data_IF_156860849167
#
_entry.id   IF_156860849167
#
_cell.length_a   1.000
_cell.length_b   1.000
_cell.length_c   1.000
_cell.angle_alpha   90.00
_cell.angle_beta   90.00
_cell.angle_gamma   90.00
#
_symmetry.space_group_name_H-M   'P 1'
#
loop_
_entity.id
_entity.type
_entity.pdbx_description
1 polymer ?
#
# COMPACT_ATOMS: atom_id res chain seq x y z
N UNK A 1 3.12 14.67 -17.29
CA UNK A 1 1.99 14.27 -15.82
C UNK A 1 3.29 14.06 -14.59
N UNK A 2 2.63 14.62 -13.66
CA UNK A 2 3.52 14.28 -12.17
C UNK A 2 3.05 12.77 -11.97
N UNK A 3 3.76 12.48 -11.38
CA UNK A 3 3.81 10.64 -10.83
C UNK A 3 3.19 10.71 -9.28
N UNK A 4 2.18 9.22 -9.24
CA UNK A 4 1.83 8.97 -7.75
C UNK A 4 2.20 7.59 -7.88
N UNK A 5 3.09 7.33 -6.67
CA UNK A 5 3.54 5.52 -5.98
C UNK A 5 2.68 5.13 -5.74
N UNK A 6 1.46 4.10 -5.51
CA UNK A 6 1.28 3.44 -4.95
C UNK A 6 1.76 2.09 -4.62
N UNK A 7 2.50 2.44 -3.37
CA UNK A 7 3.27 1.27 -2.75
C UNK A 7 2.34 -0.02 -1.61
N UNK A 8 1.74 -0.50 -2.32
CA UNK A 8 0.94 -1.93 -1.65
C UNK A 8 1.35 -3.20 -0.90
N UNK A 9 0.96 -3.82 -0.44
CA UNK A 9 0.74 -5.18 -0.03
C UNK A 9 -0.21 -5.80 0.41
N UNK A 10 -0.35 -6.72 0.64
CA UNK A 10 -1.60 -7.50 1.69
C UNK A 10 -0.92 -8.58 2.05
N UNK A 11 -1.01 -8.30 3.55
CA UNK A 11 -0.72 -9.05 4.77
C UNK A 11 -2.07 -9.96 5.58
N UNK A 12 -1.74 -11.16 5.76
CA UNK A 12 -2.99 -11.98 6.63
C UNK A 12 -2.70 -11.60 8.15
N UNK A 13 -3.42 -10.04 8.31
CA UNK A 13 -3.41 -9.90 9.90
C UNK A 13 -4.45 -10.73 10.72
N UNK A 14 -5.33 -11.04 9.91
CA UNK A 14 -6.32 -11.58 11.28
C UNK A 14 -7.12 -12.42 10.23
N UNK A 15 -8.32 -13.52 11.12
CA UNK A 15 -9.43 -13.86 10.64
C UNK A 15 -10.56 -13.02 10.37
N UNK A 16 -11.82 -13.81 9.37
CA UNK A 16 -12.88 -12.90 9.07
C UNK A 16 -13.71 -12.93 10.18
N UNK A 17 -13.90 -13.84 11.12
CA UNK A 17 -14.18 -13.60 12.81
C UNK A 17 -13.74 -12.49 13.47
N UNK A 18 -12.49 -12.34 13.58
CA UNK A 18 -11.65 -11.34 14.47
C UNK A 18 -12.42 -9.61 13.88
N UNK A 19 -12.43 -9.33 12.19
CA UNK A 19 -12.57 -8.45 12.06
C UNK A 19 -13.86 -8.16 11.94
N UNK A 20 -15.08 -9.48 11.92
CA UNK A 20 -16.89 -9.16 12.15
C UNK A 20 -16.31 -8.54 13.39
N UNK A 21 -15.73 -9.09 14.44
CA UNK A 21 -16.27 -8.82 15.94
C UNK A 21 -15.64 -7.44 15.74
N UNK A 22 -14.41 -6.76 15.20
CA UNK A 22 -14.02 -5.78 15.59
C UNK A 22 -15.20 -4.48 14.50
N UNK A 23 -15.47 -4.82 13.47
CA UNK A 23 -16.49 -3.94 13.25
C UNK A 23 -18.02 -3.68 13.86
N UNK A 24 -18.25 -4.82 14.29
CA UNK A 24 -19.76 -4.66 15.15
C UNK A 24 -19.29 -3.93 16.46
N UNK A 25 -18.03 -3.71 16.75
CA UNK A 25 -17.71 -2.48 18.08
C UNK A 25 -17.48 -1.26 17.58
N UNK A 26 -16.43 -1.51 16.27
CA UNK A 26 -15.52 -0.17 16.51
C UNK A 26 -15.44 0.81 15.19
N UNK A 27 -15.89 -0.02 13.73
CA UNK A 27 -16.04 0.49 12.87
C UNK A 27 -16.85 -0.35 11.72
N UNK A 28 -18.25 -0.17 11.27
CA UNK A 28 -18.90 -1.27 10.73
C UNK A 28 -18.90 -0.78 9.38
N UNK A 29 -18.03 0.54 8.67
CA UNK A 29 -17.39 0.80 7.64
C UNK A 29 -16.17 0.29 7.61
N UNK A 30 -15.37 -0.38 8.12
CA UNK A 30 -14.41 -0.97 7.49
C UNK A 30 -13.99 -1.88 6.57
N UNK A 31 -13.36 -1.24 5.67
CA UNK A 31 -13.03 -1.87 4.21
C UNK A 31 -11.59 -2.69 4.34
N UNK A 32 -12.02 -4.07 3.73
CA UNK A 32 -11.06 -5.07 3.68
C UNK A 32 -10.94 -5.93 2.71
N UNK A 33 -10.10 -6.35 2.60
CA UNK A 33 -9.61 -7.49 1.31
C UNK A 33 -9.49 -8.70 1.65
N UNK A 34 -10.56 -9.73 0.98
CA UNK A 34 -10.52 -11.63 1.65
C UNK A 34 -9.08 -11.74 0.61
N UNK A 35 -8.54 -12.19 1.50
CA UNK A 35 -7.10 -12.70 0.77
C UNK A 35 -7.46 -14.51 0.96
N UNK A 36 -7.76 -14.64 -0.73
CA UNK A 36 -8.37 -16.28 -0.54
C UNK A 36 -7.50 -17.54 -0.76
N UNK A 37 -5.92 -17.21 -1.07
CA UNK A 37 -5.25 -18.20 -1.27
C UNK A 37 -3.78 -17.71 -0.72
N UNK A 38 -3.28 -18.42 0.35
CA UNK A 38 -1.91 -18.78 0.99
C UNK A 38 -1.56 -19.94 0.15
N UNK A 39 -0.45 -20.18 -1.23
CA UNK A 39 -0.23 -21.06 -1.44
C UNK A 39 0.12 -22.52 -0.51
N UNK A 40 0.46 -22.24 0.87
CA UNK A 40 1.37 -22.43 1.74
C UNK A 40 0.68 -23.25 2.91
N UNK A 41 -1.18 -23.09 2.96
CA UNK A 41 -1.07 -23.84 4.01
C UNK A 41 -3.15 -24.50 4.07
N UNK A 42 -3.24 -25.69 3.80
CA UNK A 42 -4.73 -26.02 4.15
C UNK A 42 -5.38 -25.42 5.62
N UNK A 43 -4.24 -24.85 6.56
CA UNK A 43 -4.96 -24.47 7.34
C UNK A 43 -5.21 -22.79 7.30
N UNK A 44 -4.68 -21.60 6.86
CA UNK A 44 -5.13 -20.56 6.88
C UNK A 44 -6.35 -19.77 5.38
N UNK A 45 -7.24 -20.72 5.98
CA UNK A 45 -8.80 -20.28 5.31
C UNK A 45 -9.29 -19.10 5.98
N UNK A 46 -9.64 -17.71 4.81
CA UNK A 46 -10.34 -16.58 5.30
C UNK A 46 -9.57 -15.65 5.90
N UNK A 47 -8.10 -15.17 6.00
CA UNK A 47 -7.60 -14.21 6.32
C UNK A 47 -7.58 -12.86 5.43
N UNK A 48 -7.72 -11.95 5.95
CA UNK A 48 -8.21 -10.76 5.73
C UNK A 48 -7.14 -9.62 5.88
N UNK A 49 -6.57 -8.38 5.08
CA UNK A 49 -5.57 -7.86 5.25
C UNK A 49 -6.62 -6.63 5.53
N UNK A 50 -6.09 -5.52 6.26
CA UNK A 50 -6.54 -4.68 7.30
C UNK A 50 -5.89 -3.27 6.89
N UNK A 51 -4.86 -3.11 6.31
CA UNK A 51 -3.35 -2.56 6.64
C UNK A 51 -2.97 -2.82 5.05
N UNK A 52 -3.83 -2.78 3.97
CA UNK A 52 -3.55 -2.63 2.66
C UNK A 52 -4.55 -1.68 1.87
N UNK A 53 -4.08 -1.33 0.79
CA UNK A 53 -5.19 -0.34 -0.07
C UNK A 53 -6.10 -1.23 -1.01
N UNK A 54 -7.67 -1.36 -0.25
CA UNK A 54 -8.09 -2.37 -1.54
C UNK A 54 -8.37 -1.68 -2.54
N UNK A 55 -8.57 -3.08 -3.42
CA UNK A 55 -8.60 -3.01 -5.51
C UNK A 55 -9.64 -1.95 -5.77
N UNK A 56 -10.74 -2.12 -4.75
CA UNK A 56 -11.65 -0.90 -5.20
C UNK A 56 -11.36 0.93 -4.62
N UNK A 57 -10.27 1.04 -3.63
CA UNK A 57 -9.61 2.35 -3.48
C UNK A 57 -8.62 2.33 -4.50
N UNK A 58 -7.85 1.33 -5.07
CA UNK A 58 -6.61 1.65 -5.88
C UNK A 58 -7.63 2.16 -7.43
N UNK A 59 -8.71 1.50 -7.46
CA UNK A 59 -9.31 1.43 -8.83
C UNK A 59 -9.72 3.11 -8.82
N UNK A 60 -10.42 3.52 -7.73
CA UNK A 60 -10.87 5.05 -7.30
C UNK A 60 -9.72 6.09 -7.80
N UNK A 61 -8.41 5.95 -7.04
CA UNK A 61 -7.82 6.72 -7.29
C UNK A 61 -7.18 6.83 -8.51
N UNK A 62 -7.19 5.86 -9.77
CA UNK A 62 -6.89 5.94 -11.09
C UNK A 62 -8.18 6.54 -11.88
N UNK A 63 -9.58 6.22 -11.41
CA UNK A 63 -10.68 6.60 -12.34
C UNK A 63 -10.84 8.12 -11.81
N UNK A 64 -10.57 8.21 -10.40
CA UNK A 64 -10.16 10.10 -10.77
C UNK A 64 -8.89 10.73 -11.12
N UNK A 65 -7.84 10.28 -10.60
CA UNK A 65 -6.48 10.96 -11.27
C UNK A 65 -5.44 10.66 -12.26
N UNK A 66 -5.95 9.22 -13.21
CA UNK A 66 -5.20 9.32 -13.88
C UNK A 66 -5.30 10.34 -15.48
N UNK A 67 -6.28 11.11 -15.29
CA UNK A 67 -6.17 12.48 -16.68
C UNK A 67 -4.92 13.33 -16.10
N UNK A 68 -4.49 13.04 -14.66
CA UNK A 68 -3.53 14.44 -13.98
C UNK A 68 -2.38 13.73 -13.95
N UNK A 69 -2.35 12.87 -13.42
CA UNK A 69 -1.00 12.26 -12.77
C UNK A 69 -0.91 10.67 -13.69
N UNK A 70 0.65 10.32 -13.79
CA UNK A 70 0.78 9.20 -14.09
C UNK A 70 0.84 8.22 -13.02
N UNK A 71 0.14 7.06 -13.04
CA UNK A 71 -0.04 6.14 -11.23
C UNK A 71 1.13 5.32 -11.90
N UNK A 72 1.79 4.59 -10.87
CA UNK A 72 2.66 3.41 -10.31
C UNK A 72 2.07 2.48 -8.95
N UNK A 73 1.90 1.30 -9.74
CA UNK A 73 1.60 0.42 -9.11
C UNK A 73 2.81 -0.51 -8.18
N UNK A 74 3.31 -0.67 -7.20
CA UNK A 74 3.97 -1.39 -6.89
C UNK A 74 3.61 -2.75 -5.78
N UNK A 75 3.61 -3.90 -5.89
CA UNK A 75 3.26 -4.44 -4.41
C UNK A 75 4.20 -5.35 -5.13
N UNK A 76 4.07 -6.45 -3.77
CA UNK A 76 5.05 -8.08 -3.86
C UNK A 76 4.80 -9.18 -4.70
N UNK A 77 6.05 -9.45 -5.80
CA UNK A 77 5.96 -10.52 -6.57
C UNK A 77 6.00 -11.54 -6.01
N UNK A 78 5.49 -12.63 -6.31
CA UNK A 78 5.57 -13.96 -5.45
C UNK A 78 6.44 -14.62 -6.42
N UNK A 79 7.39 -14.86 -6.45
CA UNK A 79 8.18 -15.66 -7.58
C UNK A 79 9.03 -16.75 -6.09
N UNK A 80 9.13 -17.64 -6.39
CA UNK A 80 9.48 -19.14 -5.46
C UNK A 80 10.51 -18.72 -4.33
N UNK A 81 11.53 -17.70 -4.74
CA UNK A 81 12.82 -17.82 -3.98
C UNK A 81 12.58 -16.78 -3.32
N UNK A 82 11.75 -15.31 -3.24
CA UNK A 82 12.35 -14.33 -2.56
C UNK A 82 11.09 -14.24 -1.41
N UNK A 83 10.03 -15.17 -1.32
CA UNK A 83 9.21 -14.69 -0.05
C UNK A 83 9.09 -15.99 0.48
N UNK A 84 9.80 -16.97 0.60
CA UNK A 84 10.06 -18.10 0.70
C UNK A 84 9.98 -18.18 2.76
N UNK A 85 10.20 -17.06 3.20
CA UNK A 85 10.40 -17.00 4.42
C UNK A 85 9.71 -15.92 5.04
N UNK A 86 8.71 -15.72 4.32
CA UNK A 86 7.71 -14.48 4.71
C UNK A 86 6.11 -15.30 4.58
N UNK A 87 5.96 -16.19 5.67
CA UNK A 87 4.87 -16.34 6.06
C UNK A 87 3.29 -15.60 6.34
N UNK A 88 3.69 -14.31 6.05
CA UNK A 88 2.54 -13.09 5.96
C UNK A 88 1.84 -12.41 5.45
N UNK A 89 2.88 -12.72 3.89
CA UNK A 89 2.85 -11.71 2.88
C UNK A 89 1.65 -12.95 2.15
N UNK A 90 0.33 -12.28 1.87
CA UNK A 90 -0.35 -13.20 0.76
C UNK A 90 -0.48 -12.55 -0.81
N UNK A 91 -0.64 -13.54 -1.85
CA UNK A 91 -0.97 -12.82 -3.06
C UNK A 91 -2.27 -12.98 -3.08
N UNK A 92 -2.89 -11.56 -3.64
CA UNK A 92 -4.17 -11.16 -4.21
C UNK A 92 -3.62 -11.13 -6.08
N UNK A 93 -4.73 -11.00 -6.78
CA UNK A 93 -4.51 -11.11 -8.33
C UNK A 93 -4.49 -9.87 -8.33
N UNK A 94 -3.95 -9.03 -8.01
CA UNK A 94 -3.99 -7.32 -8.03
C UNK A 94 -3.45 -6.85 -9.66
N UNK A 95 -1.96 -7.55 -9.59
CA UNK A 95 -1.63 -7.29 -11.16
C UNK A 95 -2.74 -7.31 -12.48
N UNK A 96 -3.28 -8.75 -12.17
CA UNK A 96 -4.49 -9.27 -12.96
C UNK A 96 -5.57 -7.95 -13.42
N UNK A 97 -6.28 -7.46 -11.89
CA UNK A 97 -6.81 -6.84 -11.77
C UNK A 97 -6.66 -5.55 -12.60
N UNK A 98 -5.31 -4.76 -12.07
CA UNK A 98 -5.12 -3.35 -12.80
C UNK A 98 -4.76 -3.71 -14.25
N UNK A 99 -4.59 -5.04 -14.63
CA UNK A 99 -3.78 -5.26 -16.78
C UNK A 99 -5.44 -5.07 -16.81
N UNK A 100 -6.55 -5.83 -16.42
CA UNK A 100 -7.76 -5.27 -17.35
C UNK A 100 -8.66 -4.45 -17.01
N UNK A 101 -8.30 -3.61 -15.90
CA UNK A 101 -9.71 -2.72 -15.64
C UNK A 101 -8.93 -1.23 -15.56
N UNK A 102 -7.76 -1.75 -15.79
CA UNK A 102 -6.93 -0.12 -15.50
C UNK A 102 -5.13 0.04 -16.21
N UNK A 103 -5.56 -0.34 -17.57
CA UNK A 103 -4.39 -0.20 -18.32
C UNK A 103 -2.90 0.77 -18.29
N UNK A 104 -4.04 1.75 -17.86
CA UNK A 104 -2.95 2.77 -17.86
C UNK A 104 -2.21 3.32 -16.97
N UNK A 105 -2.35 2.05 -15.65
CA UNK A 105 -1.53 2.17 -14.61
C UNK A 105 -0.16 1.32 -14.67
N UNK A 106 0.82 1.91 -14.60
CA UNK A 106 2.43 1.28 -14.90
C UNK A 106 2.50 0.80 -13.68
N UNK A 107 2.53 -0.68 -14.15
CA UNK A 107 2.76 -1.51 -12.73
C UNK A 107 4.87 -2.08 -12.54
N UNK A 108 5.23 -2.57 -11.59
CA UNK A 108 6.46 -2.64 -11.32
C UNK A 108 6.32 -4.58 -12.12
N UNK A 109 5.63 -4.78 -11.92
CA UNK A 109 5.51 -6.77 -12.57
C UNK A 109 6.11 -5.94 -14.15
N UNK A 110 5.58 -5.08 -14.70
CA UNK A 110 5.76 -4.91 -16.23
C UNK A 110 7.03 -4.00 -16.14
N UNK A 111 7.38 -3.18 -15.77
CA UNK A 111 9.09 -2.81 -15.19
C UNK A 111 10.24 -3.78 -15.08
N UNK A 112 9.60 -4.92 -14.53
CA UNK A 112 10.36 -5.68 -14.50
C UNK A 112 10.54 -6.92 -15.82
N UNK A 113 9.57 -6.70 -16.46
CA UNK A 113 9.26 -7.55 -17.89
C UNK A 113 9.92 -7.00 -18.99
N UNK A 114 10.26 -5.24 -18.93
CA UNK A 114 10.84 -4.65 -19.86
C UNK A 114 12.02 -3.63 -19.30
N UNK A 115 12.76 -4.72 -18.40
CA UNK A 115 13.93 -4.20 -18.05
C UNK A 115 14.91 -6.20 -17.72
N UNK A 116 16.01 -5.57 -17.56
CA UNK A 116 16.45 -7.04 -17.66
C UNK A 116 16.91 -7.04 -15.64
N UNK A 117 16.17 -6.61 -15.18
CA UNK A 117 16.04 -6.57 -13.57
C UNK A 117 14.75 -7.57 -12.93
N UNK A 118 14.72 -8.70 -13.68
CA UNK A 118 14.00 -9.74 -13.15
C UNK A 118 13.98 -10.09 -11.95
N UNK A 119 15.33 -10.23 -11.33
CA UNK A 119 15.60 -11.02 -9.91
C UNK A 119 15.89 -10.06 -9.18
N UNK A 120 15.68 -8.57 -9.54
CA UNK A 120 16.21 -7.47 -8.27
C UNK A 120 14.64 -6.69 -8.57
N UNK A 121 13.82 -7.15 -7.45
CA UNK A 121 12.72 -6.49 -7.44
C UNK A 121 13.04 -5.37 -6.43
N UNK A 122 14.02 -5.27 -5.35
CA UNK A 122 14.62 -3.95 -4.79
C UNK A 122 14.94 -2.94 -5.32
N UNK A 123 16.36 -3.22 -6.63
CA UNK A 123 16.49 -2.28 -7.32
C UNK A 123 15.30 -1.88 -8.23
N UNK A 124 14.52 -2.42 -8.78
CA UNK A 124 13.24 -1.89 -9.47
C UNK A 124 12.05 -0.87 -8.52
N UNK A 125 11.62 -1.39 -7.42
CA UNK A 125 11.21 -0.45 -6.75
C UNK A 125 11.80 0.53 -6.49
N UNK A 126 13.19 0.46 -6.08
CA UNK A 126 13.83 1.88 -5.61
C UNK A 126 13.61 2.94 -6.94
N UNK A 127 14.00 1.98 -7.72
CA UNK A 127 14.14 3.04 -9.02
C UNK A 127 12.62 3.76 -9.59
N UNK A 128 11.70 3.04 -9.44
CA UNK A 128 10.29 3.41 -9.54
C UNK A 128 9.70 4.42 -8.30
N UNK A 129 9.97 4.45 -6.78
CA UNK A 129 10.02 5.16 -6.23
C UNK A 129 10.72 6.48 -6.47
N UNK A 130 11.99 6.64 -6.84
CA UNK A 130 12.76 7.50 -7.18
C UNK A 130 11.91 8.64 -8.14
N UNK A 131 11.23 8.01 -8.66
CA UNK A 131 10.72 8.94 -10.36
C UNK A 131 9.44 9.56 -9.53
N UNK A 132 9.25 9.85 -8.19
CA UNK A 132 7.95 10.61 -7.81
C UNK A 132 8.24 11.49 -6.43
N UNK A 133 7.35 12.84 -5.99
CA UNK A 133 7.54 12.78 -4.56
C UNK A 133 6.22 12.73 -4.26
N UNK A 134 5.47 11.82 -4.81
CA UNK A 134 3.72 11.93 -4.03
C UNK A 134 4.03 10.48 -4.08
N UNK A 135 3.67 9.68 -2.50
CA UNK A 135 3.82 8.35 -2.13
C UNK A 135 2.41 8.39 -1.37
N UNK A 136 1.57 6.92 -1.81
CA UNK A 136 0.99 6.17 -1.07
C UNK A 136 1.50 4.93 -0.74
N UNK A 137 1.71 4.77 0.92
CA UNK A 137 2.38 3.53 1.05
C UNK A 137 1.95 3.27 2.59
N UNK A 138 2.16 2.23 2.84
CA UNK A 138 1.90 1.20 4.07
C UNK A 138 2.72 1.90 5.38
N UNK A 139 2.03 1.45 6.39
CA UNK A 139 3.00 1.40 7.69
C UNK A 139 3.52 -0.12 7.23
N UNK A 140 5.00 0.35 7.90
CA UNK A 140 6.03 -0.67 7.71
C UNK A 140 7.28 -0.26 6.81
N UNK A 141 8.26 -1.33 6.27
CA UNK A 141 9.12 -0.91 5.71
C UNK A 141 9.40 -0.05 4.54
N UNK A 142 7.77 -0.29 3.72
CA UNK A 142 8.04 0.57 2.64
C UNK A 142 7.80 2.26 2.53
N UNK A 143 7.26 2.40 4.03
CA UNK A 143 6.82 3.48 4.47
C UNK A 143 8.44 4.55 4.50
N UNK A 144 9.35 4.07 5.19
CA UNK A 144 10.32 4.82 5.41
C UNK A 144 11.32 4.26 3.74
N UNK A 145 11.29 3.64 3.20
CA UNK A 145 11.82 3.43 1.46
C UNK A 145 11.51 4.99 0.73
N UNK A 146 9.92 5.28 0.84
CA UNK A 146 9.66 6.20 0.32
C UNK A 146 9.89 7.44 0.77
N UNK A 147 10.04 7.63 2.08
CA UNK A 147 10.76 8.84 2.56
C UNK A 147 12.14 9.32 2.19
N UNK A 148 12.97 8.38 1.88
CA UNK A 148 14.25 8.94 1.56
C UNK A 148 14.45 9.77 0.31
N UNK A 149 13.32 9.39 -0.68
CA UNK A 149 13.00 9.96 -1.58
C UNK A 149 12.26 11.64 -2.32
N UNK A 150 11.95 12.15 -0.36
CA UNK A 150 11.20 13.38 -0.28
C UNK A 150 10.24 13.69 -0.91
N UNK A 151 9.34 14.51 -1.05
CA UNK A 151 7.69 14.65 -0.81
C UNK A 151 6.64 14.81 -0.22
N UNK A 152 5.72 14.17 -0.26
CA UNK A 152 4.92 13.53 -0.02
C UNK A 152 4.73 12.45 0.71
N UNK A 153 4.70 12.17 1.47
CA UNK A 153 4.29 10.53 1.86
C UNK A 153 3.37 10.24 2.92
N UNK A 154 2.18 9.82 1.99
CA UNK A 154 1.13 9.49 2.97
C UNK A 154 1.20 8.05 3.29
N UNK A 155 1.13 7.76 4.39
CA UNK A 155 1.68 6.59 4.84
C UNK A 155 -0.29 5.97 5.67
N UNK A 156 -0.90 5.02 5.09
CA UNK A 156 -2.08 4.36 5.79
C UNK A 156 -1.94 3.74 6.91
N UNK A 157 -2.30 3.78 7.70
CA UNK A 157 -2.75 3.16 8.84
C UNK A 157 -4.37 3.07 9.51
N UNK A 158 -5.28 2.00 8.77
CA UNK A 158 -5.89 1.28 9.62
C UNK A 158 -6.42 1.70 10.84
N UNK A 159 -7.26 2.05 11.12
CA UNK A 159 -7.91 2.17 12.73
C UNK A 159 -7.91 0.95 13.07
N UNK A 160 -8.32 -0.21 12.78
CA UNK A 160 -8.27 -1.61 13.30
C UNK A 160 -6.75 -1.44 13.28
N UNK A 161 -5.31 -1.29 12.61
CA UNK A 161 -4.21 -1.71 12.85
C UNK A 161 -3.74 -1.32 13.86
N UNK A 162 -4.28 0.50 13.96
CA UNK A 162 -3.95 1.80 15.23
C UNK A 162 -4.29 0.72 16.62
N UNK A 163 -5.41 0.16 16.68
CA UNK A 163 -5.98 -0.53 18.36
C UNK A 163 -6.04 -1.63 18.66
N UNK A 164 -5.69 -2.82 17.22
CA UNK A 164 -5.78 -4.01 17.82
C UNK A 164 -4.34 -4.52 18.18
N UNK A 165 -3.30 -3.83 17.01
CA UNK A 165 -1.83 -4.63 17.31
C UNK A 165 -0.70 -3.67 17.72
N UNK A 166 -1.29 -2.12 17.71
CA UNK A 166 -0.38 -1.21 18.54
C UNK A 166 -1.13 -0.78 19.71
N UNK A 167 -0.95 -1.07 20.59
CA UNK A 167 -1.40 -0.77 22.50
C UNK A 167 -0.82 0.51 22.44
N UNK A 168 -1.39 1.40 21.72
CA UNK A 168 -0.84 2.90 22.02
C UNK A 168 0.00 3.43 20.75
N UNK A 169 -0.21 5.04 20.81
CA UNK A 169 0.57 5.79 19.82
C UNK A 169 2.08 5.76 19.96
N UNK A 170 2.36 4.54 19.25
CA UNK A 170 4.01 4.21 18.90
C UNK A 170 4.74 4.89 17.91
N UNK A 171 4.96 6.55 18.43
CA UNK A 171 5.71 7.30 17.78
C UNK A 171 6.44 7.55 16.38
N UNK A 172 6.94 6.19 15.87
CA UNK A 172 7.20 6.04 14.49
C UNK A 172 6.94 6.63 13.22
N UNK A 173 5.36 7.49 13.57
CA UNK A 173 4.85 8.12 12.50
C UNK A 173 4.21 9.16 13.01
N UNK A 174 4.32 10.03 14.19
CA UNK A 174 4.28 11.12 14.30
C UNK A 174 4.95 12.11 13.74
N UNK A 175 4.09 13.56 13.37
CA UNK A 175 4.73 14.45 12.80
C UNK A 175 6.21 14.60 13.11
N UNK A 176 6.80 14.42 14.17
CA UNK A 176 8.02 14.95 14.95
C UNK A 176 9.13 13.04 14.53
N UNK A 177 8.56 12.29 13.99
CA UNK A 177 9.35 11.26 14.04
C UNK A 177 10.50 11.37 13.66
N UNK A 178 11.46 10.68 14.09
CA UNK A 178 12.67 11.10 13.44
C UNK A 178 13.01 10.31 11.63
N UNK A 179 12.15 9.70 11.39
CA UNK A 179 12.07 9.76 10.01
C UNK A 179 11.65 10.84 9.19
N UNK A 180 10.91 12.12 9.64
CA UNK A 180 10.71 13.23 9.11
C UNK A 180 11.80 14.17 9.11
N UNK A 181 12.47 13.90 9.96
CA UNK A 181 13.66 14.31 10.43
C UNK A 181 15.15 14.55 9.51
N UNK A 182 15.20 13.00 9.08
CA UNK A 182 15.90 12.39 8.40
C UNK A 182 15.73 12.89 7.14
N UNK A 183 14.74 12.62 6.66
CA UNK A 183 14.48 12.55 5.22
C UNK A 183 14.17 13.75 4.40
N UNK A 184 13.76 14.74 5.62
CA UNK A 184 13.08 15.85 4.96
C UNK A 184 11.54 16.21 3.91
N UNK A 185 10.92 14.24 3.91
CA UNK A 185 9.62 14.15 3.42
C UNK A 185 8.75 14.71 4.44
N UNK A 186 7.86 15.22 3.52
CA UNK A 186 6.42 15.20 4.64
C UNK A 186 5.40 14.25 4.45
N UNK A 187 5.77 13.56 5.59
CA UNK A 187 5.27 12.85 6.32
C UNK A 187 4.06 13.01 6.55
N UNK A 188 2.46 12.16 6.35
CA UNK A 188 1.00 12.08 6.59
C UNK A 188 0.62 11.26 6.66
N UNK A 189 0.05 10.77 8.16
CA UNK A 189 -0.36 9.79 8.57
C UNK A 189 -1.92 10.02 8.28
N UNK A 190 -2.76 8.58 7.66
CA UNK A 190 -4.07 8.65 7.78
C UNK A 190 -4.66 7.16 7.77
N UNK A 191 -5.66 7.66 8.35
CA UNK A 191 -6.53 6.42 8.96
C UNK A 191 -8.04 5.64 8.18
N UNK A 192 -8.05 6.90 7.09
CA UNK A 192 -9.33 6.55 6.18
C UNK A 192 -8.70 6.72 4.89
N UNK A 193 -9.69 5.95 3.88
CA UNK A 193 -9.21 6.08 2.35
C UNK A 193 -9.82 7.48 2.48
N UNK A 194 -11.29 8.17 2.86
CA UNK A 194 -11.70 9.65 2.25
C UNK A 194 -10.55 10.25 2.85
N UNK A 195 -9.46 10.17 4.25
CA UNK A 195 -8.89 11.30 4.12
C UNK A 195 -7.94 11.40 3.03
N UNK A 196 -7.38 10.26 2.59
CA UNK A 196 -6.60 10.64 1.04
C UNK A 196 -6.88 10.82 0.01
N UNK A 197 -7.98 10.57 -0.20
CA UNK A 197 -8.72 11.76 -0.98
C UNK A 197 -8.95 12.94 -1.36
N UNK A 198 -9.25 12.87 -0.18
CA UNK A 198 -9.31 14.42 0.17
C UNK A 198 -7.97 15.13 -0.06
N UNK A 199 -6.98 15.00 0.79
CA UNK A 199 -5.76 15.31 0.80
C UNK A 199 -4.93 15.42 -0.94
N UNK A 200 -5.35 14.28 -1.27
CA UNK A 200 -4.89 14.51 -3.02
C UNK A 200 -5.75 15.38 -3.56
N UNK A 201 -6.66 15.83 -3.51
CA UNK A 201 -7.80 16.82 -4.52
C UNK A 201 -7.18 17.86 -3.48
N UNK A 202 -6.97 18.52 -2.21
CA UNK A 202 -6.62 19.61 -1.66
C UNK A 202 -5.28 20.21 -2.21
N UNK A 203 -3.95 18.77 -2.03
CA UNK A 203 -2.70 19.40 -1.97
C UNK A 203 -1.75 18.77 -3.36
N UNK A 204 -2.61 17.73 -4.11
CA UNK A 204 -1.85 17.54 -5.32
C UNK A 204 -2.69 17.57 -6.79
N UNK A 205 -4.14 18.12 -6.52
CA UNK A 205 -4.58 18.62 -7.94
C UNK A 205 -4.57 19.81 -7.92
N UNK A 206 -4.97 20.77 -6.53
CA UNK A 206 -5.10 22.40 -6.71
C UNK A 206 -4.18 23.25 -7.00
N UNK A 207 -2.66 22.33 -7.26
CA UNK A 207 -1.22 22.97 -6.91
C UNK A 207 -0.81 22.82 -9.01
#
# INVERSE_FOLDING_TARGET
KPTIVINNKFAGDLTEKQIKSYQDKFDPDLEYDVVTKSKNEENRKNLVSVNSYSLTFVSEIVKRYSDKFKIIYISPIFNDSYFKDHNVVFQVDDFEYLEKNHPEVYTIKQFLEETDLTDDYNIAQFMLEATSDRHLTLVGGNCKLSSYFGGDVIIYMSEFWRYGTMKGDRGIFKTDSWLKQLSGANIIQMNTYKDILNYIEEKWVEL
#
